data_IF_121907614683
#
_entry.id   IF_121907614683
#
_cell.length_a   1.000
_cell.length_b   1.000
_cell.length_c   1.000
_cell.angle_alpha   90.00
_cell.angle_beta   90.00
_cell.angle_gamma   90.00
#
_symmetry.space_group_name_H-M   'P 1'
#
loop_
_entity.id
_entity.type
_entity.pdbx_description
1 polymer ?
#
# COMPACT_ATOMS: atom_id res chain seq x y z
N UNK A 1 -1.26 72.13 45.62
CA UNK A 1 -0.20 71.33 45.72
C UNK A 1 -0.40 70.12 44.77
N UNK A 2 -0.24 69.92 43.83
CA UNK A 2 -0.99 68.80 42.65
C UNK A 2 0.49 67.81 43.34
N UNK A 3 0.47 66.40 43.56
CA UNK A 3 1.11 65.56 43.93
C UNK A 3 1.72 65.10 42.06
N UNK A 4 3.23 65.10 42.14
CA UNK A 4 3.57 64.75 41.14
C UNK A 4 3.91 63.10 40.90
N UNK A 5 3.55 62.51 40.18
CA UNK A 5 3.33 60.97 40.09
C UNK A 5 5.35 60.70 39.79
N UNK A 6 5.91 59.55 40.98
CA UNK A 6 6.81 59.02 40.69
C UNK A 6 7.33 58.39 39.75
N UNK A 7 8.55 58.46 39.11
CA UNK A 7 9.13 58.01 37.92
C UNK A 7 8.83 56.34 38.49
N UNK A 8 8.03 55.29 37.50
CA UNK A 8 8.30 53.81 37.74
C UNK A 8 9.89 53.14 37.24
N UNK A 9 10.42 52.94 37.90
CA UNK A 9 11.90 52.66 37.35
C UNK A 9 11.85 51.09 36.25
N UNK A 10 12.20 51.84 35.03
CA UNK A 10 12.20 50.62 33.90
C UNK A 10 13.27 49.80 34.44
N UNK A 11 12.94 48.18 35.06
CA UNK A 11 13.67 47.38 34.94
C UNK A 11 14.42 47.19 33.67
N UNK A 12 15.55 46.94 33.37
CA UNK A 12 15.98 46.40 32.15
C UNK A 12 16.26 45.10 32.35
N UNK A 13 16.37 44.18 31.31
CA UNK A 13 16.19 42.63 31.00
C UNK A 13 17.98 42.27 31.26
N UNK A 14 18.24 41.73 32.09
CA UNK A 14 19.73 41.31 32.53
C UNK A 14 20.09 40.06 31.18
N UNK A 15 21.18 40.40 31.17
CA UNK A 15 22.08 39.38 30.25
C UNK A 15 22.39 38.30 30.52
N UNK A 16 21.57 37.55 31.44
CA UNK A 16 21.48 36.05 31.82
C UNK A 16 20.25 35.96 31.91
N UNK A 17 19.01 36.23 31.96
CA UNK A 17 17.66 36.51 31.64
C UNK A 17 17.71 35.84 30.25
N UNK A 18 18.28 36.38 29.36
CA UNK A 18 18.43 36.67 28.03
C UNK A 18 18.63 34.86 27.49
N UNK A 19 19.88 34.80 28.20
CA UNK A 19 20.53 33.75 27.72
C UNK A 19 19.78 32.80 28.28
N UNK A 20 19.39 32.29 29.34
CA UNK A 20 18.57 31.24 30.00
C UNK A 20 17.42 31.22 29.09
N UNK A 21 16.48 32.28 28.36
CA UNK A 21 15.37 32.66 27.46
C UNK A 21 15.75 31.93 26.56
N UNK A 22 16.79 31.93 25.83
CA UNK A 22 17.30 31.82 24.08
C UNK A 22 17.29 30.08 24.29
N UNK A 23 18.19 29.73 25.82
CA UNK A 23 18.61 27.84 25.88
C UNK A 23 17.21 27.37 25.64
N UNK A 24 15.99 27.60 26.90
CA UNK A 24 14.57 27.29 26.69
C UNK A 24 14.10 27.07 25.52
N UNK A 25 14.12 28.27 24.84
CA UNK A 25 13.56 28.29 23.91
C UNK A 25 14.64 27.36 22.36
N UNK A 26 15.84 27.26 22.25
CA UNK A 26 16.41 26.17 21.73
C UNK A 26 16.03 25.00 22.16
N UNK A 27 15.89 24.37 23.13
CA UNK A 27 15.34 23.66 23.89
C UNK A 27 13.61 22.58 23.42
N UNK A 28 13.13 23.77 23.15
CA UNK A 28 11.61 23.38 23.29
C UNK A 28 11.29 23.40 21.30
N UNK A 29 12.37 24.27 20.37
CA UNK A 29 12.18 23.59 18.95
C UNK A 29 13.07 22.76 18.83
N UNK A 30 14.00 21.99 19.86
CA UNK A 30 14.72 21.01 19.39
C UNK A 30 13.37 19.70 19.76
N UNK A 31 13.00 19.74 21.04
CA UNK A 31 11.88 18.86 21.15
C UNK A 31 10.82 18.82 19.94
N UNK A 32 9.95 20.27 20.06
CA UNK A 32 9.48 20.18 19.09
C UNK A 32 9.59 18.94 17.19
N UNK A 33 10.55 19.71 16.77
CA UNK A 33 11.53 19.19 15.85
C UNK A 33 11.16 17.49 15.94
N UNK A 34 11.91 16.79 17.42
CA UNK A 34 11.86 15.39 17.42
C UNK A 34 10.31 14.91 17.02
N UNK A 35 9.53 15.52 18.25
CA UNK A 35 7.84 15.09 17.87
C UNK A 35 7.60 14.85 16.59
N UNK A 36 7.86 16.18 15.69
CA UNK A 36 7.05 16.30 14.34
C UNK A 36 8.03 15.02 13.60
N UNK A 37 9.36 14.68 13.47
CA UNK A 37 9.80 13.34 12.95
C UNK A 37 9.08 12.22 13.66
N UNK A 38 9.25 11.63 14.89
CA UNK A 38 8.55 10.68 15.29
C UNK A 38 7.23 10.60 14.65
N UNK A 39 5.88 11.63 14.86
CA UNK A 39 4.70 11.53 13.66
C UNK A 39 4.68 11.11 12.53
N UNK A 40 5.78 11.80 11.66
CA UNK A 40 5.93 11.49 10.26
C UNK A 40 6.21 10.18 10.01
N UNK A 41 7.20 9.19 10.68
CA UNK A 41 7.72 8.02 10.79
C UNK A 41 6.79 6.94 10.85
N UNK A 42 5.66 7.31 11.93
CA UNK A 42 4.65 6.55 12.50
C UNK A 42 3.52 6.24 11.09
N UNK A 43 3.04 7.81 10.74
CA UNK A 43 2.15 7.81 9.62
C UNK A 43 2.98 7.26 8.44
N UNK A 44 4.49 7.13 7.77
CA UNK A 44 4.75 6.55 6.89
C UNK A 44 4.31 5.08 6.91
N UNK A 45 4.67 4.67 8.02
CA UNK A 45 4.70 3.35 8.43
C UNK A 45 3.42 2.56 8.45
N UNK A 46 2.97 3.83 9.35
CA UNK A 46 1.28 3.15 8.46
C UNK A 46 0.98 2.61 7.12
N UNK A 47 1.02 3.57 6.14
CA UNK A 47 0.89 3.90 4.99
C UNK A 47 1.52 2.62 4.26
N UNK A 48 2.69 2.64 4.42
CA UNK A 48 3.17 1.09 3.92
C UNK A 48 2.59 -0.45 4.21
N UNK A 49 1.82 -0.49 5.54
CA UNK A 49 1.09 -1.41 5.85
C UNK A 49 -0.62 -1.34 5.44
N UNK A 50 -0.87 -0.29 4.92
CA UNK A 50 -1.85 -0.16 4.27
C UNK A 50 -1.81 -0.61 2.48
N UNK A 51 -1.02 -0.05 2.17
CA UNK A 51 -0.77 -0.51 0.83
C UNK A 51 -0.57 -1.55 0.62
N UNK A 52 0.30 -2.22 1.42
CA UNK A 52 0.54 -3.79 1.30
C UNK A 52 -0.77 -4.91 0.96
N UNK A 53 -1.11 -4.29 2.50
CA UNK A 53 -2.83 -5.30 2.66
C UNK A 53 -3.55 -4.73 1.47
N UNK A 54 -3.77 -3.40 1.36
CA UNK A 54 -4.69 -3.54 -0.53
C UNK A 54 -4.61 -4.49 -1.50
N UNK A 55 -3.17 -4.53 -1.95
CA UNK A 55 -2.37 -4.91 -2.79
C UNK A 55 -3.28 -6.24 -2.58
N UNK A 56 -3.18 -7.11 -1.78
CA UNK A 56 -3.28 -8.30 -1.23
C UNK A 56 -4.92 -9.37 -1.37
N UNK A 57 -5.40 -7.74 -1.03
CA UNK A 57 -6.94 -7.77 -0.80
C UNK A 57 -7.57 -7.54 -2.62
N UNK A 58 -6.88 -6.82 -2.97
CA UNK A 58 -7.01 -6.64 -4.36
C UNK A 58 -7.21 -7.39 -5.23
N UNK A 59 -5.72 -8.04 -5.15
CA UNK A 59 -5.63 -9.51 -6.25
C UNK A 59 -6.29 -10.54 -5.41
N UNK A 60 -6.28 -10.64 -3.91
CA UNK A 60 -7.78 -11.84 -3.93
C UNK A 60 -9.35 -11.28 -4.71
N UNK A 61 -9.83 -10.13 -4.40
CA UNK A 61 -11.01 -10.25 -5.18
C UNK A 61 -10.95 -10.36 -6.05
N UNK A 62 -9.67 -9.88 -7.05
CA UNK A 62 -9.97 -10.04 -8.40
C UNK A 62 -9.58 -11.87 -9.42
N UNK A 63 -8.78 -12.42 -8.31
CA UNK A 63 -9.19 -14.04 -8.66
C UNK A 63 -10.40 -14.33 -7.64
N UNK A 64 -11.16 -13.96 -6.95
CA UNK A 64 -12.16 -14.40 -6.75
C UNK A 64 -13.53 -14.21 -7.63
N UNK A 65 -13.27 -12.90 -8.35
CA UNK A 65 -14.32 -13.06 -9.33
C UNK A 65 -13.84 -13.84 -10.41
N UNK A 66 -12.33 -14.07 -10.90
CA UNK A 66 -12.65 -14.50 -12.54
C UNK A 66 -12.73 -16.60 -11.86
N UNK A 67 -12.49 -16.56 -10.92
CA UNK A 67 -12.66 -18.30 -10.49
C UNK A 67 -14.33 -17.76 -10.52
N UNK A 68 -14.89 -17.17 -9.94
CA UNK A 68 -16.16 -17.39 -9.86
C UNK A 68 -17.06 -17.47 -11.25
N UNK A 69 -16.16 -16.91 -12.33
CA UNK A 69 -16.81 -16.69 -13.87
C UNK A 69 -16.80 -18.05 -14.52
N UNK A 70 -15.50 -18.70 -13.43
CA UNK A 70 -15.10 -19.93 -15.10
C UNK A 70 -16.64 -20.64 -14.96
N UNK A 71 -16.34 -21.22 -16.40
CA UNK A 71 -17.25 -21.57 -17.37
C UNK A 71 -16.27 -23.31 -17.36
N UNK A 72 -17.34 -23.93 -17.42
CA UNK A 72 -17.19 -25.83 -17.69
C UNK A 72 -16.85 -25.79 -19.20
N UNK A 73 -15.89 -25.40 -19.74
CA UNK A 73 -15.18 -25.53 -21.32
C UNK A 73 -14.03 -26.13 -21.46
N UNK A 74 -14.11 -26.80 -22.07
CA UNK A 74 -12.71 -27.42 -22.18
C UNK A 74 -11.75 -26.36 -22.86
N UNK A 75 -10.74 -26.28 -22.79
CA UNK A 75 -9.66 -25.90 -23.08
C UNK A 75 -8.45 -27.18 -23.96
N UNK A 76 -8.63 -27.78 -23.60
CA UNK A 76 -7.47 -28.95 -23.88
C UNK A 76 -8.06 -30.52 -24.20
N UNK A 77 -7.36 -31.44 -24.92
CA UNK A 77 -8.61 -32.67 -25.05
C UNK A 77 -7.05 -33.04 -24.92
N UNK A 78 -7.11 -34.54 -23.74
CA UNK A 78 -5.30 -35.37 -23.48
C UNK A 78 -5.19 -36.14 -24.85
N UNK A 79 -4.62 -36.15 -25.39
CA UNK A 79 -3.91 -37.67 -26.30
C UNK A 79 -3.68 -38.21 -25.91
N UNK A 80 -4.55 -39.25 -26.40
CA UNK A 80 -5.18 -40.72 -25.84
C UNK A 80 -6.15 -41.18 -25.07
N UNK A 81 -6.38 -40.55 -24.10
CA UNK A 81 -7.34 -41.15 -23.08
C UNK A 81 -9.02 -39.77 -23.63
N UNK A 82 -8.75 -38.98 -24.79
CA UNK A 82 -10.21 -38.11 -25.06
C UNK A 82 -10.54 -36.97 -23.98
N UNK A 83 -9.89 -37.46 -22.52
CA UNK A 83 -10.58 -36.62 -21.58
C UNK A 83 -10.34 -35.19 -21.74
N UNK A 84 -11.26 -34.19 -21.49
CA UNK A 84 -11.21 -33.05 -21.87
C UNK A 84 -11.32 -32.63 -20.53
N UNK A 85 -10.28 -31.64 -20.37
CA UNK A 85 -9.17 -30.67 -19.47
C UNK A 85 -9.98 -29.05 -19.30
N UNK A 86 -10.83 -29.00 -18.34
CA UNK A 86 -11.81 -27.99 -18.08
C UNK A 86 -11.46 -26.92 -17.06
N UNK A 87 -10.42 -27.64 -15.84
CA UNK A 87 -9.44 -27.17 -15.58
C UNK A 87 -8.25 -27.73 -14.61
N UNK A 88 -7.31 -27.14 -14.87
CA UNK A 88 -6.19 -27.35 -14.22
C UNK A 88 -5.47 -26.48 -13.27
N UNK A 89 -4.96 -27.58 -12.31
CA UNK A 89 -4.49 -26.83 -10.88
C UNK A 89 -3.11 -27.51 -10.67
N UNK A 90 -1.84 -27.09 -10.88
CA UNK A 90 -1.09 -27.40 -10.47
C UNK A 90 -0.74 -26.74 -9.00
N UNK A 91 1.24 -26.74 -8.91
CA UNK A 91 1.41 -26.21 -8.02
C UNK A 91 1.12 -24.95 -7.74
N UNK A 92 1.80 -23.96 -8.78
CA UNK A 92 2.04 -23.39 -9.23
C UNK A 92 1.72 -22.36 -10.15
N UNK A 93 0.51 -23.39 -10.98
CA UNK A 93 -0.10 -22.98 -11.89
C UNK A 93 -1.97 -23.54 -11.76
N UNK A 94 -2.44 -22.55 -12.03
CA UNK A 94 -3.93 -22.56 -12.23
C UNK A 94 -4.44 -21.95 -13.55
N UNK A 95 -5.33 -23.22 -14.62
CA UNK A 95 -5.36 -22.77 -15.80
C UNK A 95 -6.74 -23.07 -15.78
N UNK A 96 -8.18 -22.16 -16.48
CA UNK A 96 -9.27 -22.46 -16.73
C UNK A 96 -10.03 -21.16 -17.55
N UNK A 97 -11.64 -21.82 -17.91
CA UNK A 97 -11.73 -20.96 -18.92
C UNK A 97 -12.68 -19.54 -18.40
N UNK A 98 -12.65 -18.64 -18.56
CA UNK A 98 -13.64 -17.44 -18.09
C UNK A 98 -13.81 -16.42 -19.12
N UNK A 99 -15.14 -15.80 -19.28
CA UNK A 99 -15.06 -14.64 -20.21
C UNK A 99 -14.00 -13.42 -19.04
N UNK A 100 -13.27 -12.88 -20.11
CA UNK A 100 -12.68 -11.77 -20.23
C UNK A 100 -13.07 -10.62 -19.40
N UNK A 101 -12.44 -10.04 -18.33
CA UNK A 101 -13.37 -8.47 -18.14
C UNK A 101 -13.19 -7.46 -19.53
N UNK A 102 -14.62 -6.47 -19.86
CA UNK A 102 -14.21 -6.01 -20.95
C UNK A 102 -12.93 -4.74 -21.29
N UNK A 103 -12.29 -4.19 -20.10
CA UNK A 103 -11.16 -3.47 -20.72
C UNK A 103 -9.94 -4.63 -20.67
N UNK A 104 -10.22 -5.65 -20.83
CA UNK A 104 -8.78 -6.51 -21.15
C UNK A 104 -8.81 -7.20 -22.23
N UNK A 105 -10.67 -7.43 -23.04
CA UNK A 105 -11.03 -8.00 -23.79
C UNK A 105 -11.81 -8.06 -25.02
N UNK A 106 -12.34 -8.31 -26.12
CA UNK A 106 -13.30 -8.21 -26.80
C UNK A 106 -14.88 -8.87 -26.72
N UNK A 107 -14.43 -9.68 -25.28
CA UNK A 107 -15.72 -10.26 -25.08
C UNK A 107 -15.57 -11.66 -25.65
N UNK A 108 -16.20 -12.42 -24.87
CA UNK A 108 -15.92 -13.95 -24.98
C UNK A 108 -15.23 -15.39 -24.40
N UNK A 109 -15.34 -16.52 -24.20
CA UNK A 109 -14.57 -17.21 -23.39
C UNK A 109 -12.92 -17.31 -23.68
N UNK A 110 -12.00 -16.92 -22.97
CA UNK A 110 -10.42 -17.18 -22.70
C UNK A 110 -10.15 -18.21 -22.21
N UNK A 111 -9.06 -19.04 -22.34
CA UNK A 111 -8.29 -19.51 -21.56
C UNK A 111 -7.28 -19.12 -20.72
N UNK A 112 -7.24 -18.88 -19.40
CA UNK A 112 -6.87 -17.83 -18.33
C UNK A 112 -5.98 -19.09 -17.55
N UNK A 113 -4.80 -18.09 -17.15
CA UNK A 113 -3.78 -18.93 -16.60
C UNK A 113 -3.06 -18.48 -15.65
N UNK A 114 -2.83 -18.39 -14.11
CA UNK A 114 -2.44 -18.09 -13.40
C UNK A 114 -1.24 -18.86 -12.87
N UNK A 115 -0.09 -18.13 -12.95
CA UNK A 115 1.11 -18.76 -12.17
C UNK A 115 1.73 -17.87 -11.50
N UNK A 116 2.99 -18.65 -10.50
CA UNK A 116 3.78 -17.55 -9.58
C UNK A 116 5.02 -17.97 -10.37
N UNK A 117 5.45 -16.57 -10.85
CA UNK A 117 6.87 -16.27 -10.94
C UNK A 117 7.97 -15.96 -10.11
N UNK A 118 9.48 -16.58 -9.89
CA UNK A 118 10.05 -16.11 -9.04
C UNK A 118 10.39 -14.80 -9.90
N UNK A 119 10.87 -13.72 -9.35
CA UNK A 119 11.72 -12.52 -9.84
C UNK A 119 12.21 -12.18 -8.35
N UNK A 120 12.98 -10.93 -8.71
CA UNK A 120 14.34 -10.14 -7.89
C UNK A 120 13.47 -9.45 -7.05
N UNK A 121 11.97 -9.48 -6.52
CA UNK A 121 11.50 -8.54 -5.63
C UNK A 121 10.59 -9.83 -4.64
N UNK A 122 10.64 -11.21 -5.01
CA UNK A 122 9.82 -12.21 -4.47
C UNK A 122 9.15 -13.40 -5.75
N UNK A 123 8.24 -13.86 -5.18
CA UNK A 123 7.28 -14.46 -6.20
C UNK A 123 6.08 -13.45 -6.51
N UNK A 124 5.86 -13.43 -7.45
CA UNK A 124 5.03 -12.44 -8.50
C UNK A 124 3.71 -13.44 -8.69
N UNK A 125 2.57 -13.04 -8.49
CA UNK A 125 1.58 -13.74 -9.21
C UNK A 125 1.18 -13.33 -10.67
N UNK A 126 1.71 -13.63 -11.67
CA UNK A 126 1.52 -13.55 -13.17
C UNK A 126 0.42 -14.34 -13.75
N UNK A 127 -0.56 -13.58 -14.61
CA UNK A 127 -1.58 -13.56 -14.95
C UNK A 127 -1.77 -13.47 -16.51
N UNK A 128 -1.90 -14.92 -17.36
CA UNK A 128 -1.57 -14.88 -19.06
C UNK A 128 -3.14 -15.43 -19.59
N UNK A 129 -3.56 -14.90 -20.31
CA UNK A 129 -4.80 -15.36 -21.27
C UNK A 129 -4.34 -15.46 -22.81
N UNK A 130 -5.11 -16.81 -23.81
CA UNK A 130 -5.05 -16.91 -24.75
C UNK A 130 -6.86 -16.78 -24.81
N UNK A 131 -7.13 -16.78 -27.03
CA UNK A 131 -8.31 -17.22 -27.14
C UNK A 131 -8.30 -18.74 -27.63
#
# INVERSE_FOLDING_TARGET
MPAMPCPRAARGFTLVELLLATVLLALLVAGAWSGIRTATRAASSGEELIERTNRVRVAQEFLRRELTQSLALAYEEEVGTGQRLMFGGERDQLTFVAPMPGYLGRGGPYVQQLSFVSGNGGRQLVFHHAL
#
